data_IF_503263968830
#
_entry.id   IF_503263968830
#
_cell.length_a   1.000
_cell.length_b   1.000
_cell.length_c   1.000
_cell.angle_alpha   90.00
_cell.angle_beta   90.00
_cell.angle_gamma   90.00
#
_symmetry.space_group_name_H-M   'P 1'
#
loop_
_entity.id
_entity.type
_entity.pdbx_description
1 polymer ?
#
# COMPACT_ATOMS: atom_id res chain seq x y z
N UNK A 1 3.62 -15.51 -29.59
CA UNK A 1 2.63 -14.54 -28.12
C UNK A 1 1.52 -15.41 -27.67
N UNK A 2 1.08 -14.89 -26.52
CA UNK A 2 0.11 -15.83 -26.14
C UNK A 2 -1.20 -14.54 -26.60
N UNK A 3 -2.15 -14.72 -27.20
CA UNK A 3 -3.40 -14.07 -27.64
C UNK A 3 -3.81 -13.77 -26.40
N UNK A 4 -4.07 -12.38 -26.15
CA UNK A 4 -4.62 -11.46 -25.69
C UNK A 4 -5.88 -11.45 -25.72
N UNK A 5 -6.95 -11.85 -24.30
CA UNK A 5 -8.58 -11.82 -24.48
C UNK A 5 -8.97 -9.99 -25.15
N UNK A 6 -10.00 -10.90 -25.28
CA UNK A 6 -10.86 -9.62 -26.41
C UNK A 6 -11.12 -8.52 -25.59
N UNK A 7 -11.65 -7.89 -24.04
CA UNK A 7 -12.01 -6.92 -23.56
C UNK A 7 -10.71 -6.54 -23.35
N UNK A 8 -9.48 -7.20 -23.18
CA UNK A 8 -8.24 -6.09 -22.45
C UNK A 8 -7.59 -5.51 -24.06
N UNK A 9 -7.94 -6.32 -24.90
CA UNK A 9 -7.52 -5.94 -26.20
C UNK A 9 -8.42 -4.21 -26.44
N UNK A 10 -9.68 -4.35 -26.18
CA UNK A 10 -10.20 -3.43 -26.73
C UNK A 10 -10.48 -1.87 -25.52
N UNK A 11 -10.06 -2.46 -24.28
CA UNK A 11 -9.76 -1.49 -23.27
C UNK A 11 -8.27 -0.84 -23.80
N UNK A 12 -6.94 -2.12 -24.41
CA UNK A 12 -5.65 -1.43 -24.22
C UNK A 12 -6.17 -0.37 -25.66
N UNK A 13 -6.34 -0.76 -26.67
CA UNK A 13 -6.85 0.14 -27.75
C UNK A 13 -7.58 1.83 -27.46
N UNK A 14 -7.81 2.01 -26.43
CA UNK A 14 -8.21 3.44 -25.55
C UNK A 14 -7.33 3.87 -25.42
N UNK A 15 -6.33 3.29 -24.86
CA UNK A 15 -4.65 3.92 -24.47
C UNK A 15 -3.85 4.46 -25.33
N UNK A 16 -3.43 5.78 -25.75
CA UNK A 16 -2.68 5.71 -26.64
C UNK A 16 -1.16 5.17 -26.14
N UNK A 17 -0.40 4.12 -26.75
CA UNK A 17 0.57 3.52 -26.24
C UNK A 17 1.80 4.56 -25.91
N UNK A 18 1.92 5.94 -26.95
CA UNK A 18 3.45 6.40 -26.79
C UNK A 18 3.01 7.54 -25.78
N UNK A 19 1.84 8.43 -25.41
CA UNK A 19 1.50 9.01 -24.78
C UNK A 19 1.68 9.10 -23.17
N UNK A 20 2.42 9.88 -22.87
CA UNK A 20 2.82 10.08 -21.15
C UNK A 20 1.44 10.94 -20.71
N UNK A 21 0.40 10.46 -20.08
CA UNK A 21 -0.79 11.34 -19.11
C UNK A 21 -0.39 11.94 -18.09
N UNK A 22 -0.70 13.06 -17.41
CA UNK A 22 -0.92 13.73 -16.19
C UNK A 22 -1.51 12.55 -15.30
N UNK A 23 -1.27 12.75 -13.53
CA UNK A 23 -1.97 11.54 -12.97
C UNK A 23 -3.83 12.78 -12.77
N UNK A 24 -4.14 13.78 -13.30
CA UNK A 24 -5.22 14.00 -13.20
C UNK A 24 -6.14 13.39 -15.22
N UNK A 25 -5.38 13.61 -15.91
CA UNK A 25 -5.49 12.89 -17.11
C UNK A 25 -5.83 11.18 -17.18
N UNK A 26 -4.95 10.71 -16.29
CA UNK A 26 -5.08 8.52 -16.33
C UNK A 26 -5.83 8.56 -15.44
N UNK A 27 -6.58 8.72 -13.96
CA UNK A 27 -7.27 8.76 -13.37
C UNK A 27 -8.41 8.19 -14.19
N UNK A 28 -9.44 9.27 -14.88
CA UNK A 28 -10.81 9.08 -15.17
C UNK A 28 -10.53 8.15 -16.40
N UNK A 29 -9.53 8.12 -16.77
CA UNK A 29 -8.80 6.90 -18.44
C UNK A 29 -9.10 5.77 -17.92
N UNK A 30 -8.28 5.42 -16.62
CA UNK A 30 -8.44 4.15 -15.80
C UNK A 30 -10.18 3.39 -15.34
N UNK A 31 -10.91 4.47 -14.68
CA UNK A 31 -12.32 4.03 -14.72
C UNK A 31 -12.83 3.73 -16.00
N UNK A 32 -12.63 4.67 -17.01
CA UNK A 32 -13.07 4.29 -18.46
C UNK A 32 -12.79 2.64 -19.05
N UNK A 33 -11.40 2.70 -18.67
CA UNK A 33 -11.24 1.13 -19.56
C UNK A 33 -11.45 0.14 -18.81
N UNK A 34 -11.97 0.15 -17.22
CA UNK A 34 -12.55 -1.60 -16.80
C UNK A 34 -13.21 -2.17 -17.20
N UNK A 35 -13.18 -3.28 -17.14
CA UNK A 35 -14.13 -4.04 -18.36
C UNK A 35 -14.79 -5.76 -16.96
N UNK A 36 -14.11 -5.05 -15.95
CA UNK A 36 -14.60 -6.32 -15.06
C UNK A 36 -15.70 -6.18 -14.34
N UNK A 37 -16.22 -7.11 -13.69
CA UNK A 37 -18.22 -6.96 -13.62
C UNK A 37 -18.08 -6.98 -11.92
N UNK A 38 -16.60 -6.92 -11.22
CA UNK A 38 -16.76 -6.60 -9.77
C UNK A 38 -15.57 -4.69 -9.58
N UNK A 39 -15.56 -4.12 -8.52
CA UNK A 39 -14.95 -3.43 -8.12
C UNK A 39 -13.28 -3.27 -8.07
N UNK A 40 -12.81 -2.86 -9.34
CA UNK A 40 -11.57 -3.05 -9.34
C UNK A 40 -10.67 -2.06 -8.56
N UNK A 41 -9.36 -2.90 -7.74
CA UNK A 41 -8.45 -2.05 -7.24
C UNK A 41 -7.97 -1.23 -8.55
N UNK A 42 -7.35 -0.19 -7.92
CA UNK A 42 -6.36 1.00 -8.87
C UNK A 42 -5.33 1.18 -8.18
N UNK A 43 -4.21 0.91 -8.52
CA UNK A 43 -2.96 0.74 -8.70
C UNK A 43 -2.03 1.30 -8.95
N UNK A 44 -0.71 1.99 -8.27
CA UNK A 44 0.19 2.94 -8.87
C UNK A 44 1.69 2.09 -8.91
N UNK A 45 2.39 1.90 -9.56
CA UNK A 45 3.25 1.53 -9.90
C UNK A 45 4.54 2.00 -9.93
N UNK A 46 5.53 2.11 -9.37
CA UNK A 46 6.67 3.66 -9.61
C UNK A 46 7.93 2.63 -9.63
N UNK A 47 9.02 2.56 -10.65
CA UNK A 47 10.05 2.24 -11.00
C UNK A 47 11.01 3.12 -10.45
N UNK A 48 11.78 2.94 -9.09
CA UNK A 48 12.95 3.54 -8.89
C UNK A 48 13.93 3.87 -9.11
N UNK A 49 14.85 4.20 -9.33
CA UNK A 49 16.29 4.49 -9.48
C UNK A 49 17.13 4.26 -8.30
N UNK A 50 17.06 2.80 -7.86
CA UNK A 50 17.34 2.63 -6.48
C UNK A 50 17.78 0.87 -6.92
N UNK A 51 19.09 0.44 -5.94
CA UNK A 51 19.46 -0.74 -5.87
C UNK A 51 18.81 -1.53 -4.77
N UNK A 52 17.94 -2.63 -4.90
CA UNK A 52 17.50 -2.85 -3.57
C UNK A 52 18.26 -3.75 -2.77
N UNK A 53 19.13 -4.39 -3.52
CA UNK A 53 20.59 -5.21 -2.91
C UNK A 53 20.95 -4.94 -1.75
N UNK A 54 21.05 -3.37 -1.67
CA UNK A 54 21.74 -2.37 -0.72
C UNK A 54 20.87 -2.02 0.39
N UNK A 55 21.11 -2.35 1.05
CA UNK A 55 20.21 -2.07 2.46
C UNK A 55 19.66 -0.65 2.84
N UNK A 56 21.12 0.38 2.78
CA UNK A 56 20.90 1.43 2.63
C UNK A 56 19.62 2.35 1.35
N UNK A 57 19.64 1.71 0.50
CA UNK A 57 18.75 1.97 -0.82
C UNK A 57 17.74 1.16 -0.99
N UNK A 58 17.03 0.63 0.04
CA UNK A 58 15.74 -0.11 0.52
C UNK A 58 14.78 0.43 0.78
N UNK A 59 13.99 1.04 -0.20
CA UNK A 59 12.83 1.81 -0.39
C UNK A 59 11.47 1.43 0.47
N UNK A 60 11.24 1.82 2.00
CA UNK A 60 9.95 1.80 2.53
C UNK A 60 9.44 2.51 3.22
N UNK A 61 7.78 2.56 3.76
CA UNK A 61 6.95 3.40 4.30
C UNK A 61 6.23 3.21 4.46
N UNK A 62 5.71 4.44 5.07
CA UNK A 62 3.46 4.39 5.28
C UNK A 62 2.73 5.69 4.45
N UNK A 63 1.77 5.53 4.10
CA UNK A 63 1.11 6.71 4.01
C UNK A 63 -0.01 6.71 4.26
N UNK A 64 -0.63 7.61 4.84
CA UNK A 64 -2.64 7.66 5.21
C UNK A 64 -3.23 8.42 4.26
N UNK A 65 -3.66 7.39 3.50
CA UNK A 65 -4.40 7.68 2.10
C UNK A 65 -5.64 8.99 3.19
N UNK A 66 -6.20 10.31 2.20
CA UNK A 66 -6.85 10.74 2.84
C UNK A 66 -8.58 10.26 2.39
N UNK A 67 -8.50 9.70 1.47
CA UNK A 67 -10.30 9.25 1.01
C UNK A 67 -9.69 7.39 1.20
N UNK A 68 -8.80 7.34 1.70
CA UNK A 68 -8.85 5.61 2.39
C UNK A 68 -8.64 4.29 0.74
N UNK A 69 -8.78 3.70 1.49
CA UNK A 69 -9.00 2.45 0.22
C UNK A 69 -10.36 1.88 -0.24
N UNK A 70 -11.10 2.37 0.09
CA UNK A 70 -12.76 1.81 0.29
C UNK A 70 -12.74 0.18 0.90
N UNK A 71 -11.85 0.02 1.51
CA UNK A 71 -11.89 -1.44 2.42
C UNK A 71 -11.86 -1.60 3.98
N UNK A 72 -12.49 -1.73 4.24
CA UNK A 72 -12.49 -1.72 6.19
C UNK A 72 -11.41 -3.12 6.28
N UNK A 73 -10.52 -2.65 6.86
CA UNK A 73 -9.53 -4.19 7.18
C UNK A 73 -9.85 -4.04 9.09
N UNK A 74 -9.66 -5.44 8.94
CA UNK A 74 -9.82 -6.22 10.28
C UNK A 74 -8.57 -6.08 11.37
N UNK A 75 -8.35 -5.29 12.13
CA UNK A 75 -7.04 -5.00 12.68
C UNK A 75 -7.37 -5.96 13.89
N UNK A 76 -6.18 -6.42 14.12
CA UNK A 76 -6.07 -7.29 15.17
C UNK A 76 -4.81 -6.83 15.76
N UNK A 77 -4.75 -6.39 17.84
CA UNK A 77 -3.98 -5.65 18.61
C UNK A 77 -3.16 -6.52 19.39
N UNK A 78 -2.32 -7.03 19.49
CA UNK A 78 -1.62 -7.69 20.26
C UNK A 78 -0.82 -6.71 21.52
N UNK A 79 -1.95 -6.95 22.54
CA UNK A 79 -1.14 -5.47 23.32
C UNK A 79 -1.14 -6.46 25.10
N UNK A 80 -0.50 -6.29 25.86
CA UNK A 80 -0.83 -6.75 27.62
C UNK A 80 -1.59 -5.14 28.09
N UNK A 81 -2.46 -6.11 29.39
CA UNK A 81 -2.59 -5.49 30.53
C UNK A 81 -3.94 -4.34 30.10
N UNK A 82 -3.94 -2.83 30.17
CA UNK A 82 -4.50 -1.80 29.85
C UNK A 82 -4.46 -1.09 28.71
N UNK A 83 -3.48 -1.59 28.05
CA UNK A 83 -3.36 -1.24 26.63
C UNK A 83 -3.90 -2.11 25.56
N UNK A 84 -4.39 -3.21 25.70
CA UNK A 84 -5.65 -4.09 25.60
C UNK A 84 -7.06 -3.50 25.43
N UNK A 85 -7.79 -2.42 26.62
CA UNK A 85 -8.83 -1.68 26.69
C UNK A 85 -8.61 -0.66 25.55
N UNK A 86 -7.37 0.37 25.56
CA UNK A 86 -7.19 1.25 24.98
C UNK A 86 -7.15 1.02 22.93
N UNK A 87 -6.58 -0.20 22.91
CA UNK A 87 -7.08 -1.06 21.70
C UNK A 87 -8.86 -1.23 21.23
N UNK A 88 -9.17 -1.42 21.99
CA UNK A 88 -10.59 -1.81 22.18
C UNK A 88 -11.97 -0.64 21.85
N UNK A 89 -10.85 0.43 22.39
CA UNK A 89 -11.87 1.56 22.67
C UNK A 89 -11.25 2.23 21.32
N UNK A 90 -10.28 2.42 20.44
CA UNK A 90 -9.61 2.72 19.22
C UNK A 90 -10.47 1.78 18.38
N UNK A 91 -11.04 1.17 18.22
CA UNK A 91 -11.79 -0.02 17.47
C UNK A 91 -11.45 -0.66 17.13
N UNK A 92 -10.25 -1.46 17.31
CA UNK A 92 -9.51 -2.88 16.75
C UNK A 92 -10.55 -3.88 17.11
N UNK A 93 -10.65 -4.74 16.16
CA UNK A 93 -11.58 -5.85 15.34
C UNK A 93 -11.41 -7.33 16.61
N UNK A 94 -10.11 -7.09 16.94
CA UNK A 94 -9.55 -8.41 17.62
C UNK A 94 -8.62 -7.68 18.64
N UNK A 95 -8.59 -8.14 19.82
CA UNK A 95 -7.65 -8.20 20.95
C UNK A 95 -6.94 -8.57 21.53
N UNK A 96 -5.96 -9.48 21.44
CA UNK A 96 -5.70 -10.24 22.92
C UNK A 96 -4.08 -10.17 22.91
N UNK A 97 -4.02 -10.88 23.95
CA UNK A 97 -2.28 -11.06 24.18
C UNK A 97 -1.51 -12.75 24.04
N UNK A 98 -0.90 -13.54 24.76
CA UNK A 98 -0.44 -14.35 24.13
C UNK A 98 -1.38 -15.68 23.84
N UNK A 99 -2.46 -15.60 24.49
CA UNK A 99 -3.63 -16.60 23.71
C UNK A 99 -3.93 -16.45 22.62
N UNK A 100 -3.68 -14.62 22.26
CA UNK A 100 -4.03 -14.71 20.46
C UNK A 100 -2.89 -15.40 19.30
N UNK A 101 -1.50 -15.10 20.06
CA UNK A 101 -0.45 -15.50 19.79
C UNK A 101 -0.34 -17.16 19.34
N UNK A 102 -0.63 -17.83 20.35
CA UNK A 102 -1.20 -19.27 20.39
C UNK A 102 -2.54 -19.86 19.17
N UNK A 103 -3.41 -18.76 19.29
CA UNK A 103 -4.80 -19.37 18.35
C UNK A 103 -3.98 -19.30 16.73
N UNK A 104 -3.04 -18.07 16.76
CA UNK A 104 -2.53 -17.60 15.02
C UNK A 104 -1.38 -18.93 14.84
N UNK A 105 -0.98 -19.23 15.41
CA UNK A 105 -0.12 -20.73 15.58
C UNK A 105 -1.39 -22.02 15.35
N UNK A 106 -1.85 -22.28 15.64
CA UNK A 106 -3.55 -22.91 15.43
C UNK A 106 -3.75 -22.36 14.09
N UNK A 107 -3.43 -21.91 13.36
CA UNK A 107 -4.14 -21.25 12.16
C UNK A 107 -5.29 -20.55 12.05
N UNK A 108 -5.13 -19.62 12.92
CA UNK A 108 -6.14 -18.46 13.11
C UNK A 108 -6.07 -17.13 12.25
N UNK A 109 -6.58 -16.91 11.17
CA UNK A 109 -5.81 -16.01 10.28
C UNK A 109 -6.83 -14.71 9.61
N UNK A 110 -7.94 -14.68 10.43
CA UNK A 110 -9.91 -13.58 10.16
C UNK A 110 -8.98 -12.32 10.44
N UNK A 111 -7.74 -11.85 9.81
CA UNK A 111 -7.43 -10.00 10.12
C UNK A 111 -6.70 -9.88 8.77
N UNK A 112 -7.13 -8.67 9.05
CA UNK A 112 -5.96 -8.05 7.44
C UNK A 112 -4.95 -6.97 7.93
N UNK A 113 -4.95 -6.87 9.44
CA UNK A 113 -4.00 -5.98 9.83
C UNK A 113 -3.18 -6.88 11.19
N UNK A 114 -2.11 -6.32 11.71
CA UNK A 114 -1.45 -6.83 13.00
C UNK A 114 -0.34 -5.42 13.80
N UNK A 115 -1.65 -4.69 14.65
CA UNK A 115 -0.30 -3.93 15.61
C UNK A 115 -0.23 -4.39 16.87
N UNK A 116 1.06 -4.52 16.93
CA UNK A 116 1.64 -5.27 18.43
C UNK A 116 2.45 -3.93 19.12
N UNK A 117 2.30 -4.11 20.90
CA UNK A 117 3.12 -3.59 21.51
C UNK A 117 4.54 -3.70 21.25
N UNK A 118 5.56 -3.14 21.56
CA UNK A 118 7.01 -3.45 21.88
C UNK A 118 7.29 -4.80 22.46
N UNK A 119 6.45 -4.97 23.60
CA UNK A 119 6.88 -6.07 24.85
C UNK A 119 6.06 -6.98 23.95
N UNK A 120 5.18 -7.47 23.55
CA UNK A 120 4.15 -8.64 22.99
C UNK A 120 5.21 -8.92 21.78
N UNK A 121 6.17 -8.19 20.86
CA UNK A 121 7.13 -8.64 20.00
C UNK A 121 8.04 -10.03 20.42
N UNK A 122 8.19 -10.19 21.71
CA UNK A 122 9.02 -11.53 21.81
C UNK A 122 8.33 -12.94 21.23
N UNK A 123 6.64 -12.63 21.82
CA UNK A 123 5.63 -13.44 21.48
C UNK A 123 5.53 -13.42 19.98
N UNK A 124 5.46 -12.33 19.61
CA UNK A 124 4.83 -12.20 17.92
C UNK A 124 5.85 -12.73 17.24
N UNK A 125 7.36 -12.55 17.82
CA UNK A 125 8.06 -13.06 17.24
C UNK A 125 7.99 -14.96 16.42
N UNK A 126 7.47 -15.43 17.23
CA UNK A 126 6.91 -17.24 17.28
C UNK A 126 6.32 -17.00 15.85
N UNK A 127 5.98 -16.09 15.65
CA UNK A 127 4.83 -16.32 14.40
C UNK A 127 5.65 -15.88 12.92
N UNK A 128 6.83 -15.51 12.78
CA UNK A 128 7.36 -14.97 11.98
C UNK A 128 7.49 -15.76 10.68
N UNK A 129 7.20 -17.47 11.09
CA UNK A 129 6.90 -18.30 9.96
C UNK A 129 5.57 -18.49 9.30
N UNK A 130 4.64 -17.67 9.62
CA UNK A 130 3.13 -17.73 9.39
C UNK A 130 2.71 -16.67 9.45
N UNK A 131 3.04 -15.11 9.89
CA UNK A 131 2.87 -13.88 9.13
C UNK A 131 3.62 -13.32 8.46
N UNK A 132 4.92 -13.33 8.46
CA UNK A 132 5.70 -12.98 6.77
C UNK A 132 5.34 -13.14 5.83
N UNK A 133 5.47 -14.98 5.52
CA UNK A 133 5.25 -14.26 3.97
C UNK A 133 4.03 -14.02 4.23
N UNK A 134 3.00 -13.53 4.61
CA UNK A 134 2.12 -13.03 4.22
C UNK A 134 1.68 -11.48 4.41
N UNK A 135 2.93 -11.28 4.67
CA UNK A 135 3.39 -9.31 4.74
C UNK A 135 2.43 -8.69 6.28
N UNK A 136 2.40 -9.31 7.13
CA UNK A 136 1.30 -9.31 8.28
C UNK A 136 2.34 -9.25 9.32
N UNK A 137 3.41 -9.40 9.85
CA UNK A 137 4.64 -9.52 10.26
C UNK A 137 4.52 -7.85 11.01
N UNK A 138 4.59 -7.72 12.61
CA UNK A 138 4.33 -6.26 12.55
C UNK A 138 5.93 -5.89 12.32
N UNK A 139 5.78 -4.46 12.33
CA UNK A 139 7.61 -3.85 12.41
C UNK A 139 7.18 -2.17 12.52
N UNK A 140 8.48 -1.79 13.20
CA UNK A 140 8.89 -1.00 13.62
C UNK A 140 8.77 0.35 13.17
N UNK A 141 9.54 -0.01 11.61
CA UNK A 141 9.72 0.96 10.37
C UNK A 141 7.85 1.65 10.04
N UNK A 142 7.01 0.77 9.74
CA UNK A 142 5.86 0.44 9.58
C UNK A 142 5.11 1.19 10.50
N UNK A 143 5.68 1.77 11.76
CA UNK A 143 4.19 2.08 13.23
C UNK A 143 3.59 1.06 13.43
N UNK A 144 3.67 0.22 13.13
CA UNK A 144 2.68 -1.32 13.38
C UNK A 144 3.18 -1.81 14.99
N UNK A 145 4.22 -1.46 14.84
CA UNK A 145 5.03 -1.86 16.78
C UNK A 145 4.86 -0.69 17.13
N UNK A 146 4.51 -0.29 18.16
CA UNK A 146 4.42 1.34 18.94
C UNK A 146 3.80 0.68 20.14
N UNK A 147 3.96 2.13 21.19
CA UNK A 147 3.39 1.69 22.41
C UNK A 147 2.11 2.46 22.40
N UNK A 148 1.86 3.50 21.53
CA UNK A 148 0.43 3.94 21.16
C UNK A 148 -0.61 3.45 20.15
N UNK A 149 -1.14 2.48 20.94
CA UNK A 149 -1.72 1.35 19.72
C UNK A 149 -2.93 2.04 19.12
N UNK A 150 -3.56 3.19 19.97
CA UNK A 150 -4.98 3.96 19.45
C UNK A 150 -4.34 4.81 18.74
N UNK A 151 -3.72 5.35 18.16
CA UNK A 151 -3.46 5.96 16.69
C UNK A 151 -3.06 4.99 15.94
N UNK A 152 -2.08 3.75 16.44
CA UNK A 152 -1.94 3.12 14.72
C UNK A 152 -3.31 2.24 14.50
N UNK A 153 -4.19 1.90 15.34
CA UNK A 153 -5.35 1.29 15.07
C UNK A 153 -6.04 2.26 14.24
N UNK A 154 -6.41 3.33 14.44
CA UNK A 154 -7.24 4.57 13.94
C UNK A 154 -6.50 4.84 12.64
N UNK A 155 -4.89 5.18 12.46
CA UNK A 155 -4.19 5.20 11.08
C UNK A 155 -5.08 4.00 10.26
N UNK A 156 -4.92 2.84 10.25
CA UNK A 156 -4.71 1.64 10.10
C UNK A 156 -6.38 1.57 9.17
N UNK A 157 -7.26 1.86 10.08
CA UNK A 157 -8.65 2.29 9.52
C UNK A 157 -9.31 3.20 8.94
N UNK A 158 -8.46 4.50 8.62
CA UNK A 158 -8.02 5.58 8.13
C UNK A 158 -7.62 5.34 6.40
N UNK A 159 -6.68 4.16 6.70
CA UNK A 159 -6.69 3.45 5.42
C UNK A 159 -4.93 3.77 5.39
N UNK A 160 -4.12 3.52 6.02
CA UNK A 160 -2.83 3.91 6.19
C UNK A 160 -2.55 2.30 5.09
N UNK A 161 -1.47 2.48 3.97
CA UNK A 161 -1.12 2.14 3.28
C UNK A 161 0.60 1.91 3.26
N UNK A 162 1.11 0.30 3.26
CA UNK A 162 2.63 0.35 3.51
C UNK A 162 2.50 0.05 2.45
N UNK A 163 4.33 0.69 1.79
CA UNK A 163 4.90 0.78 0.17
C UNK A 163 6.23 -0.30 0.94
N UNK A 164 6.65 -0.98 -0.01
CA UNK A 164 7.95 -0.77 -0.12
C UNK A 164 8.21 -1.93 -1.13
N UNK A 165 9.62 -1.35 -1.89
CA UNK A 165 10.72 -1.35 -2.98
C UNK A 165 10.48 -2.84 -3.10
N UNK A 166 10.19 -3.44 -4.30
CA UNK A 166 10.74 -4.86 -4.42
C UNK A 166 11.92 -5.44 -5.14
N UNK A 167 12.58 -6.52 -5.06
CA UNK A 167 14.00 -7.19 -5.75
C UNK A 167 14.23 -6.63 -6.98
N UNK A 168 13.64 -5.89 -7.49
CA UNK A 168 13.57 -5.22 -9.23
C UNK A 168 13.61 -3.94 -9.34
N UNK A 169 13.49 -2.58 -7.98
CA UNK A 169 13.44 -1.11 -8.13
C UNK A 169 12.13 -1.03 -8.27
N UNK A 170 11.08 -1.62 -8.15
CA UNK A 170 9.31 -1.58 -8.38
C UNK A 170 8.86 -1.20 -6.80
N UNK A 171 8.07 -0.37 -6.41
CA UNK A 171 7.05 -0.15 -5.57
C UNK A 171 5.51 -0.64 -6.62
N UNK A 172 4.70 -1.64 -5.42
CA UNK A 172 3.19 -1.63 -6.04
C UNK A 172 2.40 -0.97 -5.19
N UNK A 173 1.46 0.04 -5.55
CA UNK A 173 0.80 0.67 -4.17
C UNK A 173 -0.57 0.64 -4.41
N UNK A 174 -1.73 0.40 -3.79
CA UNK A 174 -3.12 0.44 -4.27
C UNK A 174 -3.48 1.97 -4.01
N UNK A 175 -4.22 2.97 -4.79
CA UNK A 175 -4.81 4.58 -4.73
C UNK A 175 -6.07 4.13 -3.84
N UNK A 176 -7.24 3.23 -4.48
CA UNK A 176 -8.53 3.07 -4.35
C UNK A 176 -9.09 2.06 -5.25
N UNK A 177 -10.22 2.57 -5.30
CA UNK A 177 -11.68 1.42 -6.03
C UNK A 177 -11.88 2.10 -7.36
N UNK A 178 -11.66 1.53 -8.38
CA UNK A 178 -12.75 2.17 -9.59
C UNK A 178 -13.58 2.37 -8.91
N UNK A 179 -14.71 2.98 -8.66
CA UNK A 179 -15.74 3.06 -7.93
C UNK A 179 -15.58 4.74 -7.18
N UNK A 180 -14.65 4.94 -6.59
CA UNK A 180 -14.10 6.37 -6.06
C UNK A 180 -14.48 7.67 -7.38
N UNK A 181 -14.45 8.68 -6.55
CA UNK A 181 -14.71 9.87 -6.84
C UNK A 181 -13.15 10.38 -7.89
N UNK A 182 -13.05 10.25 -9.33
CA UNK A 182 -12.03 10.85 -9.88
C UNK A 182 -10.75 11.58 -8.92
N UNK A 183 -11.51 12.80 -8.42
CA UNK A 183 -11.25 13.87 -7.11
C UNK A 183 -10.30 13.10 -6.30
N UNK A 184 -10.87 12.01 -5.63
CA UNK A 184 -10.15 11.15 -4.18
C UNK A 184 -8.91 10.62 -5.29
N UNK A 185 -9.34 9.76 -6.23
CA UNK A 185 -8.16 9.07 -6.57
C UNK A 185 -6.77 10.16 -6.62
N UNK A 186 -7.17 11.12 -7.17
CA UNK A 186 -6.70 11.86 -7.37
C UNK A 186 -4.97 12.04 -6.51
N UNK A 187 -6.22 12.52 -5.21
CA UNK A 187 -5.50 12.84 -4.02
C UNK A 187 -5.03 11.83 -3.24
N UNK A 188 -5.48 10.81 -3.38
CA UNK A 188 -4.95 9.63 -2.87
C UNK A 188 -3.19 9.39 -3.77
N UNK A 189 -3.13 9.26 -5.05
CA UNK A 189 -2.04 9.19 -5.65
C UNK A 189 -1.24 10.27 -5.41
N UNK A 190 -1.34 11.34 -5.19
CA UNK A 190 -0.63 12.57 -4.87
C UNK A 190 -0.16 12.33 -3.73
N UNK A 191 -0.72 12.22 -2.89
CA UNK A 191 0.07 11.51 -1.60
C UNK A 191 0.73 10.60 -1.04
N UNK A 192 0.49 9.38 -1.66
CA UNK A 192 1.21 8.00 -2.22
C UNK A 192 2.91 8.57 -2.75
N UNK A 193 2.66 9.12 -4.24
CA UNK A 193 4.44 9.61 -4.23
C UNK A 193 4.77 10.69 -3.80
N UNK A 194 3.82 11.87 -3.19
CA UNK A 194 4.65 12.81 -2.20
C UNK A 194 5.38 11.60 -1.27
N UNK A 195 4.59 10.36 -0.54
CA UNK A 195 5.27 10.03 0.49
C UNK A 195 6.94 9.23 -0.05
N UNK A 196 6.49 8.49 -1.50
CA UNK A 196 7.39 7.94 -1.89
C UNK A 196 9.19 8.84 -2.14
N UNK A 197 8.46 10.12 -2.59
CA UNK A 197 9.63 10.95 -3.02
C UNK A 197 10.61 11.59 -1.99
N UNK A 198 9.64 11.50 -0.69
CA UNK A 198 10.21 11.83 0.74
C UNK A 198 11.19 11.17 1.23
N UNK A 199 10.68 9.87 0.92
CA UNK A 199 11.06 8.52 1.51
C UNK A 199 12.39 8.22 0.64
N UNK A 200 13.23 9.20 -0.39
CA UNK A 200 14.32 8.84 -1.49
C UNK A 200 15.33 8.56 -0.60
N UNK A 201 16.53 7.72 -0.88
CA UNK A 201 17.32 7.26 0.22
C UNK A 201 18.36 8.63 -0.25
N UNK A 202 19.55 8.83 0.52
CA UNK A 202 20.96 9.43 0.21
C UNK A 202 21.40 9.37 -0.89
N UNK A 203 21.61 7.70 -0.81
CA UNK A 203 22.62 7.01 -1.53
C UNK A 203 21.91 7.09 -3.30
N UNK A 204 20.67 7.31 -2.89
CA UNK A 204 19.97 6.71 -4.57
C UNK A 204 20.56 8.22 -5.39
N UNK A 205 21.31 7.74 -5.86
CA UNK A 205 21.87 8.92 -7.15
C UNK A 205 21.17 8.62 -8.73
N UNK A 206 21.23 9.74 -9.24
CA UNK A 206 20.59 10.25 -10.44
C UNK A 206 18.72 10.35 -10.45
N UNK A 207 18.06 9.51 -11.30
CA UNK A 207 16.92 10.05 -11.79
C UNK A 207 16.33 8.77 -10.54
N UNK A 208 15.46 9.40 -9.25
CA UNK A 208 14.94 8.59 -8.64
C UNK A 208 13.45 8.23 -9.39
N UNK A 209 12.50 8.61 -10.14
CA UNK A 209 11.40 7.99 -10.41
C UNK A 209 11.89 7.77 -11.72
N UNK A 210 12.13 6.45 -12.11
CA UNK A 210 12.20 6.37 -13.64
C UNK A 210 10.78 5.83 -14.69
N UNK A 211 9.99 5.22 -13.77
CA UNK A 211 8.45 5.29 -15.03
C UNK A 211 7.65 5.26 -13.34
N UNK A 212 6.19 5.71 -14.33
CA UNK A 212 4.77 5.74 -12.98
C UNK A 212 4.28 5.21 -14.09
N UNK A 213 3.30 4.20 -13.71
CA UNK A 213 2.30 3.50 -14.56
C UNK A 213 0.95 3.28 -13.50
N UNK A 214 -0.68 3.92 -13.49
CA UNK A 214 -1.19 3.32 -13.22
C UNK A 214 -2.39 2.42 -14.00
N UNK A 215 -3.24 1.66 -13.05
CA UNK A 215 -3.78 0.59 -13.36
C UNK A 215 -4.84 -0.10 -12.94
N UNK A 216 -5.61 -0.83 -13.42
CA UNK A 216 -6.97 -1.33 -12.35
C UNK A 216 -6.44 -2.98 -12.45
N UNK A 217 -7.10 -3.72 -11.59
CA UNK A 217 -6.75 -5.33 -11.53
C UNK A 217 -6.65 -5.74 -12.49
N UNK A 218 -7.19 -5.51 -13.23
CA UNK A 218 -7.86 -6.35 -15.04
C UNK A 218 -7.43 -5.16 -16.37
N UNK A 219 -7.29 -4.01 -15.81
CA UNK A 219 -7.50 -2.95 -16.82
C UNK A 219 -5.76 -3.44 -17.46
N UNK A 220 -5.79 -2.52 -18.79
CA UNK A 220 -4.17 -2.15 -18.92
C UNK A 220 -3.29 -0.80 -18.46
N UNK A 221 -2.06 -0.92 -18.56
CA UNK A 221 -1.40 -0.21 -17.95
C UNK A 221 -1.27 1.16 -18.93
N UNK A 222 -1.29 2.77 -17.86
CA UNK A 222 -1.51 3.49 -18.31
C UNK A 222 -0.16 4.35 -17.91
N UNK A 223 0.52 4.94 -18.45
CA UNK A 223 2.11 5.92 -18.01
C UNK A 223 1.51 7.47 -18.05
N UNK A 224 2.53 7.54 -16.60
CA UNK A 224 2.23 8.76 -16.32
C UNK A 224 3.55 9.64 -16.74
N UNK A 225 3.46 10.67 -16.95
CA UNK A 225 4.73 11.80 -17.45
C UNK A 225 5.61 11.79 -15.28
N UNK A 226 6.39 11.89 -15.42
CA UNK A 226 7.46 11.39 -14.17
C UNK A 226 7.88 12.72 -14.39
N UNK A 227 7.99 14.28 -15.27
CA UNK A 227 8.51 15.19 -15.12
C UNK A 227 7.77 16.06 -14.06
N UNK A 228 6.06 15.68 -14.57
CA UNK A 228 5.05 16.60 -14.04
C UNK A 228 5.08 16.53 -12.73
N UNK A 229 5.30 14.68 -12.31
CA UNK A 229 5.18 13.98 -11.24
C UNK A 229 6.29 14.38 -10.53
N UNK A 230 7.91 14.73 -10.85
CA UNK A 230 9.10 15.38 -9.49
C UNK A 230 8.83 16.65 -9.52
N UNK A 231 8.25 17.40 -10.30
CA UNK A 231 7.81 19.00 -9.83
C UNK A 231 6.69 19.34 -8.66
N UNK A 232 5.74 18.43 -8.51
CA UNK A 232 4.91 18.58 -7.74
C UNK A 232 5.46 18.34 -6.28
N UNK A 233 6.28 17.13 -6.30
CA UNK A 233 6.99 16.72 -4.93
C UNK A 233 7.82 17.54 -4.37
N UNK A 234 8.27 18.87 -5.20
CA UNK A 234 9.47 19.86 -4.48
C UNK A 234 8.67 20.82 -3.57
N UNK A 235 7.21 20.93 -4.59
CA UNK A 235 6.16 22.10 -3.23
C UNK A 235 5.27 21.43 -2.29
#
# INVERSE_FOLDING_TARGET
MRKRGKKFTAARAQVAADKQYSIEEAMPLVQKVKYAKFDETVELTLRLGVDPKHADQMVRGTVVLPFGLGKSKRVLAIAGGEKQKEAQEAGADLVGGEEMVEKIQGGFMDFDAVVATPDMMRAVGKLGKVLGPRGLMPNPKTGTVTVDIAKAVKEIKAGKVEFRVDKTGIIHAPVGKTSFATNSLVANAHALVDSIVRAKPAAAKGKYLKSVTVSSTMGPGIRIDTTHVDQMAKH
#
